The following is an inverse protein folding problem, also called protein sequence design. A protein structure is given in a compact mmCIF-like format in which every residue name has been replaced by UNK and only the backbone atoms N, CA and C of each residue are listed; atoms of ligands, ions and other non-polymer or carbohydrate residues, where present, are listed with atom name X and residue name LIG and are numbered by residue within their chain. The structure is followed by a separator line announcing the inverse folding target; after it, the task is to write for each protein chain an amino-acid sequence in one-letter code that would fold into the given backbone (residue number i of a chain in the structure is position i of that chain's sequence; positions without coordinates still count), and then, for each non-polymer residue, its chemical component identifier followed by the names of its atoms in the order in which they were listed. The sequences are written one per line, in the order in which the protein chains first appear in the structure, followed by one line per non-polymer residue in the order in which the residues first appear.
data_IF_567999918482
#
_entry.id   IF_567999918482
#
_cell.length_a   1.000
_cell.length_b   1.000
_cell.length_c   1.000
_cell.angle_alpha   90.00
_cell.angle_beta   90.00
_cell.angle_gamma   90.00
#
_symmetry.space_group_name_H-M   'P 1'
#
loop_
_entity.id
_entity.type
_entity.pdbx_description
1 polymer ?
#
# COMPACT_ATOMS: atom_id res chain seq x y z
N UNK A 1 16.71 -33.05 11.34
CA UNK A 1 15.33 -31.99 11.57
C UNK A 1 15.22 -31.20 10.76
N UNK A 2 14.31 -30.98 10.07
CA UNK A 2 14.35 -29.21 8.93
C UNK A 2 13.72 -28.50 9.91
N UNK A 3 14.21 -27.23 9.85
CA UNK A 3 13.22 -25.89 10.51
C UNK A 3 12.50 -25.80 9.35
N UNK A 4 11.14 -25.71 9.96
CA UNK A 4 9.87 -25.13 9.36
C UNK A 4 10.31 -23.51 8.87
N UNK A 5 10.77 -23.67 7.47
CA UNK A 5 10.84 -22.19 7.52
C UNK A 5 9.60 -22.05 6.64
N UNK A 6 8.60 -21.39 7.83
CA UNK A 6 6.57 -20.84 7.45
C UNK A 6 6.96 -19.77 6.74
N UNK A 7 6.62 -20.07 5.03
CA UNK A 7 6.62 -19.04 4.54
C UNK A 7 5.39 -18.31 4.97
N UNK A 8 5.13 -17.15 5.29
CA UNK A 8 4.34 -16.16 5.94
C UNK A 8 2.75 -16.74 5.18
N UNK A 9 1.86 -17.29 5.35
CA UNK A 9 0.69 -17.34 4.77
C UNK A 9 0.03 -16.60 3.12
N UNK A 10 -0.03 -16.85 2.64
CA UNK A 10 -0.18 -15.83 1.42
C UNK A 10 -1.56 -15.15 1.54
N UNK A 11 -1.89 -15.21 2.14
CA UNK A 11 -2.91 -14.00 2.96
C UNK A 11 -2.08 -12.63 2.99
N UNK A 12 -0.92 -13.07 3.95
CA UNK A 12 0.16 -12.00 4.68
C UNK A 12 0.17 -10.50 4.18
N UNK A 13 0.55 -10.95 2.90
CA UNK A 13 0.95 -10.03 1.54
C UNK A 13 -0.21 -9.34 1.02
N UNK A 14 -1.69 -9.76 0.73
CA UNK A 14 -2.64 -9.60 0.48
C UNK A 14 -3.31 -8.30 1.65
N UNK A 15 -3.42 -8.42 2.68
CA UNK A 15 -3.33 -8.16 3.73
C UNK A 15 -2.54 -6.70 3.51
N UNK A 16 -0.69 -6.68 3.92
CA UNK A 16 0.07 -5.60 3.38
C UNK A 16 -0.80 -4.82 2.07
N UNK A 17 -0.91 -5.21 1.02
CA UNK A 17 -1.62 -4.57 0.12
C UNK A 17 -3.06 -3.72 0.48
N UNK A 18 -3.88 -4.46 1.08
CA UNK A 18 -5.17 -3.68 1.53
C UNK A 18 -4.74 -2.78 2.34
N UNK A 19 -3.75 -2.72 3.52
CA UNK A 19 -3.83 -1.99 4.38
C UNK A 19 -3.27 -0.96 3.41
N UNK A 20 -2.18 -0.47 2.56
CA UNK A 20 -1.24 0.58 1.75
C UNK A 20 -2.32 0.89 1.01
N UNK A 21 -3.52 0.22 0.03
CA UNK A 21 -4.42 0.74 -0.46
C UNK A 21 -5.30 1.90 0.51
N UNK A 22 -5.89 1.09 1.59
CA UNK A 22 -6.47 1.77 2.78
C UNK A 22 -5.74 3.19 3.24
N UNK A 23 -4.61 3.24 3.43
CA UNK A 23 -3.70 4.61 3.88
C UNK A 23 -3.83 5.34 2.80
N UNK A 24 -3.64 4.78 1.48
CA UNK A 24 -3.53 5.60 0.25
C UNK A 24 -4.84 6.57 0.10
N UNK A 25 -5.80 5.31 0.09
CA UNK A 25 -6.84 6.55 0.41
C UNK A 25 -7.25 7.22 1.13
N UNK A 26 -7.34 7.01 2.22
CA UNK A 26 -7.86 8.19 3.61
C UNK A 26 -6.72 9.32 3.59
N UNK A 27 -5.48 9.15 3.07
CA UNK A 27 -4.47 10.69 2.52
C UNK A 27 -5.26 11.25 1.32
N UNK A 28 -5.93 10.60 0.32
CA UNK A 28 -6.31 11.24 -0.68
C UNK A 28 -7.43 12.27 -0.50
N UNK A 29 -8.68 11.17 0.24
CA UNK A 29 -9.87 11.71 0.74
C UNK A 29 -9.40 12.66 1.83
N UNK A 30 -8.67 12.93 2.58
CA UNK A 30 -8.38 13.66 3.17
C UNK A 30 -8.02 15.45 2.54
N UNK A 31 -6.84 14.92 1.80
CA UNK A 31 -6.12 16.09 1.04
C UNK A 31 -7.61 16.43 -0.06
N UNK A 32 -8.26 15.94 -0.49
CA UNK A 32 -9.44 16.11 -1.28
C UNK A 32 -10.71 16.63 -0.85
N UNK A 33 -10.74 16.42 0.33
CA UNK A 33 -11.59 17.29 1.35
C UNK A 33 -11.11 18.26 2.94
N UNK A 34 -10.76 17.91 3.91
CA UNK A 34 -10.58 18.93 4.91
C UNK A 34 -9.40 19.45 4.81
N UNK A 35 -8.27 18.65 4.37
CA UNK A 35 -7.24 19.21 4.11
C UNK A 35 -6.78 19.91 2.83
N UNK A 36 -8.12 20.37 1.94
CA UNK A 36 -7.55 20.77 0.68
C UNK A 36 -6.91 21.99 0.39
N UNK A 37 -6.95 22.74 1.35
CA UNK A 37 -6.34 23.59 1.79
C UNK A 37 -4.91 24.28 2.88
N UNK A 38 -4.85 23.32 2.78
CA UNK A 38 -3.31 22.66 3.44
C UNK A 38 -2.66 22.91 2.78
N UNK A 39 -0.77 24.05 3.18
CA UNK A 39 0.27 23.90 2.55
C UNK A 39 0.91 22.55 1.91
N UNK A 40 0.77 22.09 2.46
CA UNK A 40 1.75 20.98 2.14
C UNK A 40 0.89 19.49 1.59
N UNK A 41 -0.63 19.57 0.38
CA UNK A 41 -1.54 19.46 -0.39
C UNK A 41 -1.04 18.37 -0.87
N UNK A 42 -0.10 19.08 -2.16
CA UNK A 42 1.05 18.05 -3.35
C UNK A 42 1.72 17.52 -2.48
N UNK A 43 2.48 17.55 -1.73
CA UNK A 43 3.81 16.37 -0.57
C UNK A 43 2.14 15.19 -0.20
N UNK A 44 1.67 15.60 0.23
CA UNK A 44 0.65 14.12 1.06
C UNK A 44 0.01 13.66 -0.19
N UNK A 45 -0.57 14.31 -1.30
CA UNK A 45 -0.82 13.68 -2.62
C UNK A 45 0.39 12.85 -3.27
N UNK A 46 1.63 13.06 -3.22
CA UNK A 46 2.36 12.78 -3.27
C UNK A 46 3.06 11.08 -2.77
N UNK A 47 2.83 11.46 -1.85
CA UNK A 47 3.31 10.41 -0.56
C UNK A 47 1.78 8.89 -1.23
N UNK A 48 0.92 9.24 -1.31
CA UNK A 48 -0.60 8.72 -1.88
C UNK A 48 0.03 8.16 -2.90
N UNK A 49 0.28 8.96 -3.99
CA UNK A 49 0.85 8.00 -5.34
C UNK A 49 1.98 7.25 -5.05
N UNK A 50 2.52 7.42 -4.20
CA UNK A 50 3.65 6.36 -4.51
C UNK A 50 3.36 5.23 -3.01
N UNK A 51 2.31 5.49 -2.24
CA UNK A 51 1.29 4.13 -1.81
C UNK A 51 1.04 3.30 -2.68
N UNK A 52 0.68 3.84 -4.02
CA UNK A 52 -0.54 3.13 -4.59
C UNK A 52 0.76 2.64 -5.62
N UNK A 53 1.22 2.67 -6.11
CA UNK A 53 2.83 2.01 -6.50
C UNK A 53 3.52 1.07 -5.77
N UNK A 54 3.72 1.29 -4.52
CA UNK A 54 3.77 0.03 -3.88
C UNK A 54 3.32 -0.76 -3.83
N UNK A 55 2.22 -0.73 -3.62
CA UNK A 55 0.92 -1.72 -3.77
C UNK A 55 0.41 -2.64 -4.88
N UNK A 56 0.75 -1.65 -6.08
CA UNK A 56 1.02 -2.41 -7.76
C UNK A 56 1.96 -3.03 -7.55
N UNK A 57 3.14 -2.69 -7.59
CA UNK A 57 4.50 -3.47 -7.14
C UNK A 57 4.29 -4.88 -6.34
N UNK A 58 3.68 -4.61 -5.37
CA UNK A 58 3.48 -6.24 -4.44
C UNK A 58 2.23 -6.45 -4.88
N UNK A 59 1.44 -6.46 -5.56
CA UNK A 59 -0.04 -7.26 -5.98
C UNK A 59 0.83 -7.74 -7.37
N UNK A 60 1.31 -7.00 -8.28
CA UNK A 60 2.00 -7.44 -9.91
C UNK A 60 2.95 -8.76 -9.10
N UNK A 61 3.66 -8.35 -8.38
CA UNK A 61 4.86 -9.94 -8.10
C UNK A 61 4.49 -10.82 -7.32
N UNK A 62 3.12 -10.61 -6.85
CA UNK A 62 2.46 -11.56 -6.26
C UNK A 62 1.68 -12.41 -7.30
N UNK A 63 1.38 -11.55 -8.27
CA UNK A 63 0.38 -12.66 -9.11
C UNK A 63 1.74 -13.20 -10.27
N UNK A 64 2.79 -12.57 -11.11
CA UNK A 64 3.77 -13.12 -11.22
C UNK A 64 4.31 -14.36 -10.70
N UNK A 65 3.94 -14.43 -8.97
CA UNK A 65 4.45 -15.57 -8.67
C UNK A 65 6.06 -15.54 -7.62
N UNK A 66 6.63 -14.38 -7.99
CA UNK A 66 7.89 -13.63 -7.62
C UNK A 66 7.42 -13.50 -5.85
N UNK A 67 6.44 -13.54 -5.73
CA UNK A 67 6.34 -13.17 -3.83
C UNK A 67 5.03 -14.14 -3.39
#
# INVERSE_FOLDING_TARGET
MRAATRYPPPMLLWFVVIFILLSATGILYLTLGPLKTAANVSTLRAFAAVQYLCAAILALARAFGKA
#
